data_IF_999046779923
#
_entry.id   IF_999046779923
#
_cell.length_a   1.000
_cell.length_b   1.000
_cell.length_c   1.000
_cell.angle_alpha   90.00
_cell.angle_beta   90.00
_cell.angle_gamma   90.00
#
_symmetry.space_group_name_H-M   'P 1'
#
loop_
_entity.id
_entity.type
_entity.pdbx_description
1 polymer ?
#
# COMPACT_ATOMS: atom_id res chain seq x y z
N UNK A 1 23.31 -47.98 16.20
CA UNK A 1 22.23 -47.08 16.66
C UNK A 1 22.62 -45.20 16.30
N UNK A 2 22.65 -44.98 14.79
CA UNK A 2 23.47 -43.96 14.17
C UNK A 2 22.34 -43.20 13.50
N UNK A 3 21.89 -41.72 14.19
CA UNK A 3 20.74 -41.06 13.46
C UNK A 3 21.58 -40.55 12.08
N UNK A 4 21.53 -40.70 11.03
CA UNK A 4 22.15 -40.10 10.29
C UNK A 4 21.14 -38.95 10.01
N UNK A 5 21.55 -37.47 10.34
CA UNK A 5 21.54 -35.75 9.74
C UNK A 5 21.68 -35.83 8.09
N UNK A 6 19.96 -36.17 7.48
CA UNK A 6 20.58 -35.35 6.13
C UNK A 6 20.40 -34.07 6.10
N UNK A 7 21.95 -33.38 5.34
CA UNK A 7 21.47 -31.84 5.36
C UNK A 7 21.01 -31.73 4.19
N UNK A 8 20.02 -30.27 4.19
CA UNK A 8 19.20 -29.79 3.31
C UNK A 8 20.40 -29.80 1.61
N UNK A 9 19.17 -30.37 0.50
CA UNK A 9 19.74 -29.88 -0.54
C UNK A 9 20.27 -28.34 -0.78
N UNK A 10 21.16 -28.15 -1.73
CA UNK A 10 21.55 -27.00 -2.15
C UNK A 10 20.00 -25.73 -2.81
N UNK A 11 19.21 -26.55 -3.38
CA UNK A 11 17.78 -25.99 -4.01
C UNK A 11 16.95 -25.54 -2.45
N UNK A 12 17.15 -26.06 -1.41
CA UNK A 12 16.00 -25.45 -0.29
C UNK A 12 17.18 -24.49 0.07
N UNK A 13 17.95 -24.29 0.53
CA UNK A 13 18.83 -23.30 0.99
C UNK A 13 18.46 -21.56 -0.16
N UNK A 14 18.41 -22.26 -1.34
CA UNK A 14 18.00 -21.03 -1.84
C UNK A 14 16.88 -20.07 -1.88
N UNK A 15 15.69 -21.61 -2.11
CA UNK A 15 14.43 -21.14 -1.17
C UNK A 15 14.52 -20.33 -0.33
N UNK A 16 15.29 -20.70 0.96
CA UNK A 16 14.93 -20.36 2.29
C UNK A 16 15.65 -18.79 2.20
N UNK A 17 16.96 -18.59 1.53
CA UNK A 17 17.74 -17.23 1.16
C UNK A 17 16.67 -16.57 0.46
N UNK A 18 16.10 -16.56 -0.40
CA UNK A 18 14.80 -15.90 -1.48
C UNK A 18 14.08 -15.51 0.04
N UNK A 19 13.71 -16.39 0.34
CA UNK A 19 12.22 -15.62 1.16
C UNK A 19 13.07 -14.97 2.64
N UNK A 20 14.24 -15.29 3.21
CA UNK A 20 14.59 -14.31 3.81
C UNK A 20 15.01 -12.87 3.63
N UNK A 21 15.67 -12.82 2.21
CA UNK A 21 15.48 -11.64 1.52
C UNK A 21 14.40 -10.88 0.87
N UNK A 22 13.44 -11.58 0.52
CA UNK A 22 12.25 -11.06 0.38
C UNK A 22 11.33 -10.65 2.03
N UNK A 23 11.23 -10.95 3.13
CA UNK A 23 11.23 -10.95 4.38
C UNK A 23 11.85 -9.76 4.42
N UNK A 24 13.19 -9.87 4.71
CA UNK A 24 13.75 -8.59 5.27
C UNK A 24 13.94 -7.15 4.76
N UNK A 25 13.42 -7.86 3.00
CA UNK A 25 12.97 -6.25 2.13
C UNK A 25 11.52 -5.81 2.03
N UNK A 26 10.67 -5.98 3.09
CA UNK A 26 9.33 -5.52 3.18
C UNK A 26 8.93 -4.99 4.06
N UNK A 27 9.72 -3.39 5.16
CA UNK A 27 9.75 -3.37 6.37
C UNK A 27 8.94 -1.50 6.46
N UNK A 28 7.53 -1.76 5.75
CA UNK A 28 6.44 -0.51 6.18
C UNK A 28 6.73 0.27 7.44
N UNK A 29 6.38 1.78 7.38
CA UNK A 29 6.18 2.57 8.51
C UNK A 29 5.33 1.94 9.99
N UNK A 30 5.62 3.13 10.58
CA UNK A 30 4.94 3.05 11.57
C UNK A 30 3.38 3.32 11.54
N UNK A 31 2.94 2.56 12.11
CA UNK A 31 1.57 2.53 12.24
C UNK A 31 0.94 4.04 12.41
N UNK A 32 0.53 4.61 11.82
CA UNK A 32 -0.43 6.02 11.37
C UNK A 32 -0.15 6.59 10.09
N UNK A 33 -0.04 5.62 8.85
CA UNK A 33 -0.48 5.94 7.60
C UNK A 33 -1.54 5.04 7.44
N UNK A 34 -2.60 4.88 6.54
CA UNK A 34 -3.24 4.27 5.89
C UNK A 34 -2.32 3.77 4.40
N UNK A 35 -2.54 2.43 4.03
CA UNK A 35 -1.50 1.83 3.61
C UNK A 35 -1.50 1.33 2.03
N UNK A 36 -2.29 2.53 1.40
CA UNK A 36 -2.72 2.51 0.05
C UNK A 36 -1.78 3.33 -0.86
N UNK A 37 -0.27 3.48 -0.77
CA UNK A 37 1.04 4.30 -1.12
C UNK A 37 0.68 4.26 -2.53
N UNK A 38 0.48 3.78 -3.22
CA UNK A 38 0.81 3.30 -4.87
C UNK A 38 -0.48 3.89 -5.25
N UNK A 39 -2.07 3.14 -5.17
CA UNK A 39 -3.00 3.91 -5.03
C UNK A 39 -3.21 6.02 -5.27
N UNK A 40 -2.86 6.08 -4.48
CA UNK A 40 -2.62 7.48 -3.59
C UNK A 40 -1.38 7.67 -4.73
N UNK A 41 -0.31 7.51 -4.64
CA UNK A 41 0.04 8.20 -5.89
C UNK A 41 0.17 8.07 -7.31
N UNK A 42 -0.62 6.76 -8.11
CA UNK A 42 -1.11 7.11 -9.02
C UNK A 42 -2.48 7.67 -9.30
N UNK A 43 -3.18 7.71 -8.59
CA UNK A 43 -4.40 9.16 -8.33
C UNK A 43 -3.75 10.59 -8.36
N UNK A 44 -2.97 10.91 -7.98
CA UNK A 44 -2.53 12.43 -7.78
C UNK A 44 -2.54 12.99 -9.11
N UNK A 45 -2.43 14.07 -9.26
CA UNK A 45 -2.44 15.02 -10.02
C UNK A 45 -1.13 14.99 -10.62
N UNK A 46 -0.87 15.00 -11.75
CA UNK A 46 0.61 14.67 -12.38
C UNK A 46 1.59 16.29 -12.12
N UNK A 47 2.39 16.00 -10.91
CA UNK A 47 3.09 16.62 -10.07
C UNK A 47 3.73 15.83 -8.81
N UNK A 48 5.41 16.02 -9.38
CA UNK A 48 6.25 15.20 -8.09
C UNK A 48 5.78 15.47 -7.07
N UNK A 49 5.40 16.90 -6.98
CA UNK A 49 4.97 17.55 -5.49
C UNK A 49 3.73 17.36 -5.04
N UNK A 50 2.96 17.40 -6.11
CA UNK A 50 1.58 17.05 -5.17
C UNK A 50 1.69 15.14 -4.73
N UNK A 51 2.41 14.45 -5.61
CA UNK A 51 2.83 13.08 -5.54
C UNK A 51 2.63 13.12 -3.50
N UNK A 52 4.48 13.56 -4.02
CA UNK A 52 4.64 14.05 -2.33
C UNK A 52 3.60 14.16 -1.22
N UNK A 53 3.09 15.43 -1.53
CA UNK A 53 1.69 15.95 -1.30
C UNK A 53 0.75 14.66 -0.53
N UNK A 54 0.62 14.07 -1.50
CA UNK A 54 -0.22 12.81 -1.16
C UNK A 54 0.06 11.94 -0.55
N UNK A 55 1.05 11.34 -0.89
CA UNK A 55 1.87 10.58 0.14
C UNK A 55 2.02 10.93 1.57
N UNK A 56 1.92 12.33 1.64
CA UNK A 56 2.29 12.87 3.57
C UNK A 56 0.98 12.71 3.73
N UNK A 57 -0.43 12.64 3.31
CA UNK A 57 -1.45 12.76 3.89
C UNK A 57 -1.14 11.37 5.48
N UNK A 58 -0.39 10.32 5.17
CA UNK A 58 -0.22 9.27 5.88
C UNK A 58 0.92 9.73 7.22
N UNK A 59 0.97 10.76 6.57
CA UNK A 59 2.49 11.48 7.82
C UNK A 59 2.08 12.30 8.20
N UNK A 60 0.35 12.95 8.15
CA UNK A 60 -0.02 14.70 8.69
C UNK A 60 -0.05 14.70 9.74
N UNK A 61 0.35 13.62 10.98
CA UNK A 61 0.11 13.85 12.30
C UNK A 61 0.77 15.46 12.73
N UNK A 62 0.38 16.15 13.16
CA UNK A 62 1.17 17.74 13.54
C UNK A 62 2.09 18.65 12.25
N UNK A 63 1.89 18.13 11.35
CA UNK A 63 1.75 19.42 10.12
C UNK A 63 0.68 20.30 9.98
N UNK A 64 1.29 21.33 9.72
CA UNK A 64 0.28 22.85 9.82
C UNK A 64 -0.05 22.77 8.47
N UNK A 65 -1.05 22.86 7.58
CA UNK A 65 -1.04 22.78 6.15
C UNK A 65 -0.35 24.06 5.55
N UNK A 66 -0.93 25.45 6.23
CA UNK A 66 -0.38 26.65 5.83
C UNK A 66 1.14 26.92 5.64
N UNK A 67 1.64 25.90 6.52
CA UNK A 67 3.48 26.08 6.10
C UNK A 67 3.81 25.16 5.07
N UNK A 68 2.99 24.55 4.38
CA UNK A 68 3.24 23.46 3.45
C UNK A 68 3.50 24.33 1.77
N UNK A 69 4.73 24.05 0.71
CA UNK A 69 4.32 24.79 -0.63
C UNK A 69 2.98 24.35 -1.26
N UNK A 70 2.49 25.39 -2.07
CA UNK A 70 0.92 24.89 -2.88
C UNK A 70 1.00 23.51 -3.25
N UNK A 71 1.75 23.10 -3.88
CA UNK A 71 1.76 21.97 -4.53
C UNK A 71 1.62 20.62 -3.92
N UNK A 72 2.62 20.52 -2.53
CA UNK A 72 2.36 19.70 -1.46
C UNK A 72 0.89 19.55 -0.29
N UNK A 73 0.93 21.11 -0.36
CA UNK A 73 -0.85 21.05 0.28
C UNK A 73 -1.87 20.37 -0.88
N UNK A 74 -1.95 20.81 -1.90
CA UNK A 74 -3.10 20.04 -3.11
C UNK A 74 -3.03 19.16 -3.11
N UNK A 75 -1.46 18.29 -2.71
CA UNK A 75 -1.32 16.82 -2.79
C UNK A 75 -2.07 16.16 -1.31
N UNK A 76 -1.95 16.97 -0.30
CA UNK A 76 -2.69 16.38 1.05
C UNK A 76 -4.18 16.74 1.03
N UNK A 77 -5.00 17.67 0.20
CA UNK A 77 -6.04 17.73 0.64
C UNK A 77 -6.82 16.62 -1.23
N UNK A 78 -5.72 16.48 -1.44
CA UNK A 78 -6.06 15.34 -3.23
C UNK A 78 -6.24 14.16 -1.68
N UNK A 79 -5.10 13.41 -0.80
CA UNK A 79 -5.28 12.47 -0.15
C UNK A 79 -6.57 12.38 0.36
N UNK A 80 -6.93 13.35 1.23
CA UNK A 80 -8.22 13.19 2.30
C UNK A 80 -9.16 13.09 1.41
N UNK A 81 -9.75 13.96 0.16
CA UNK A 81 -10.69 13.40 -0.80
C UNK A 81 -10.56 12.28 -1.68
N UNK A 82 -9.83 11.32 -1.43
CA UNK A 82 -9.61 10.18 -2.19
C UNK A 82 -10.17 9.19 -0.87
N UNK A 83 -9.79 9.44 0.72
CA UNK A 83 -9.72 8.54 1.24
C UNK A 83 -11.39 8.97 1.74
N UNK A 84 -11.68 10.18 2.16
CA UNK A 84 -13.16 10.20 2.37
C UNK A 84 -14.02 9.16 1.27
N UNK A 85 -13.63 9.80 0.13
CA UNK A 85 -14.46 9.10 -1.11
C UNK A 85 -14.41 7.81 -0.99
N UNK A 86 -13.85 6.76 -0.16
CA UNK A 86 -13.16 5.59 -0.54
C UNK A 86 -13.66 4.99 0.50
N UNK A 87 -13.91 5.64 1.61
CA UNK A 87 -14.07 4.71 2.74
C UNK A 87 -15.92 4.56 3.32
N UNK A 88 -16.47 5.97 2.41
CA UNK A 88 -17.99 6.16 2.38
C UNK A 88 -18.58 5.19 1.26
N UNK A 89 -17.35 4.61 0.01
CA UNK A 89 -17.95 3.68 -0.87
C UNK A 89 -19.10 2.66 -0.65
N UNK A 90 -20.08 2.25 -1.33
CA UNK A 90 -20.43 1.08 -1.45
C UNK A 90 -20.02 -0.33 -1.26
N UNK A 91 -19.29 0.03 -1.71
CA UNK A 91 -18.04 -1.48 -2.39
C UNK A 91 -17.22 -1.32 -1.14
N UNK A 92 -16.36 -0.75 -0.88
CA UNK A 92 -15.47 -0.77 -0.15
C UNK A 92 -16.30 -1.21 1.44
N UNK A 93 -17.51 -0.68 1.60
CA UNK A 93 -18.33 -1.26 3.06
C UNK A 93 -18.61 -1.97 3.10
N UNK A 94 -19.15 -2.84 1.60
CA UNK A 94 -19.12 -4.33 1.47
C UNK A 94 -17.96 -5.25 1.78
N UNK A 95 -17.09 -4.84 0.96
CA UNK A 95 -15.71 -5.71 1.32
C UNK A 95 -15.05 -5.53 2.51
N UNK A 96 -15.51 -4.49 3.41
CA UNK A 96 -15.29 -4.78 4.75
C UNK A 96 -16.42 -5.68 5.55
N UNK A 97 -17.17 -5.61 5.32
CA UNK A 97 -18.33 -7.08 5.93
C UNK A 97 -17.75 -8.47 5.51
N UNK A 98 -17.00 -8.57 4.68
CA UNK A 98 -16.31 -10.20 3.87
C UNK A 98 -15.55 -11.26 5.43
N UNK A 99 -14.80 -9.50 6.31
CA UNK A 99 -13.86 -10.18 6.86
C UNK A 99 -14.89 -10.77 8.22
N UNK A 100 -14.29 -11.97 9.25
CA UNK A 100 -14.90 -12.36 10.25
C UNK A 100 -15.10 -10.94 11.06
N UNK A 101 -15.88 -11.62 11.95
CA UNK A 101 -16.21 -10.76 13.11
C UNK A 101 -15.02 -9.97 14.15
N UNK A 102 -13.78 -10.75 14.43
CA UNK A 102 -13.24 -10.92 14.97
C UNK A 102 -11.73 -10.16 14.35
N UNK A 103 -11.69 -10.35 12.94
CA UNK A 103 -10.97 -9.26 12.32
C UNK A 103 -11.49 -8.18 11.41
N UNK A 104 -12.47 -7.75 11.31
CA UNK A 104 -13.26 -6.93 10.93
C UNK A 104 -13.15 -5.41 11.27
N UNK A 105 -12.80 -5.14 12.32
CA UNK A 105 -12.05 -4.24 12.83
C UNK A 105 -10.94 -3.56 11.70
N UNK A 106 -10.12 -4.57 11.57
CA UNK A 106 -8.63 -4.46 10.94
C UNK A 106 -9.15 -4.68 9.27
N UNK A 107 -10.30 -4.87 8.95
CA UNK A 107 -10.47 -4.84 7.54
C UNK A 107 -9.97 -3.52 6.65
N UNK A 108 -10.31 -2.32 7.32
CA UNK A 108 -9.92 -1.15 6.63
C UNK A 108 -8.09 -0.96 6.19
N UNK A 109 -7.19 -1.50 7.39
CA UNK A 109 -6.09 -1.79 6.85
C UNK A 109 -5.63 -2.97 5.75
N UNK A 110 -6.71 -3.65 5.72
CA UNK A 110 -6.17 -4.74 4.77
C UNK A 110 -6.46 -4.32 3.74
N UNK A 111 -7.86 -3.97 3.11
CA UNK A 111 -8.32 -3.30 2.58
C UNK A 111 -7.26 -2.17 1.42
N UNK A 112 -6.51 -1.24 2.25
CA UNK A 112 -5.90 -0.53 2.06
C UNK A 112 -4.25 -0.74 1.09
N UNK A 113 -4.26 -1.90 1.83
CA UNK A 113 -2.63 -2.84 1.11
C UNK A 113 -2.98 -3.45 -0.28
N UNK A 114 -4.16 -4.53 0.30
CA UNK A 114 -4.74 -5.21 -0.46
C UNK A 114 -5.37 -4.39 -2.18
N UNK A 115 -5.57 -3.37 -2.26
CA UNK A 115 -6.26 -2.64 -3.01
C UNK A 115 -4.94 -1.85 -3.88
N UNK A 116 -4.01 -1.87 -3.69
CA UNK A 116 -2.37 -1.47 -4.39
C UNK A 116 -2.33 -2.96 -5.04
N UNK A 117 -2.09 -3.51 -4.45
CA UNK A 117 -2.46 -5.46 -4.88
C UNK A 117 -3.11 -5.46 -6.13
N UNK A 118 -4.33 -5.07 -6.34
CA UNK A 118 -5.30 -5.10 -7.36
C UNK A 118 -5.25 -4.27 -8.52
N UNK A 119 -4.90 -3.01 -7.55
CA UNK A 119 -4.33 -2.26 -9.02
C UNK A 119 -3.40 -2.29 -9.74
N UNK A 120 -2.38 -3.07 -9.27
CA UNK A 120 -1.08 -3.80 -9.96
C UNK A 120 -1.56 -4.82 -11.02
N UNK A 121 -2.46 -5.87 -10.29
CA UNK A 121 -2.83 -7.22 -10.72
C UNK A 121 -3.72 -6.86 -12.19
N UNK A 122 -4.61 -5.67 -12.16
CA UNK A 122 -5.60 -5.01 -13.15
C UNK A 122 -4.95 -3.90 -13.51
N UNK A 123 -3.68 -3.66 -13.60
CA UNK A 123 -3.16 -2.36 -14.20
C UNK A 123 -3.08 -1.55 -15.36
N UNK A 124 -3.63 -2.98 -16.59
CA UNK A 124 -3.81 -2.61 -17.76
C UNK A 124 -5.60 -1.91 -17.89
N UNK A 125 -6.22 -1.92 -16.96
CA UNK A 125 -7.67 -1.56 -17.06
C UNK A 125 -7.61 -0.33 -16.85
N UNK A 126 -6.32 0.56 -15.95
CA UNK A 126 -6.44 1.82 -15.28
C UNK A 126 -5.60 2.85 -16.15
N UNK A 127 -4.58 2.39 -16.94
CA UNK A 127 -3.27 2.85 -17.12
C UNK A 127 -2.81 2.31 -18.89
N UNK A 128 -2.34 3.12 -19.64
CA UNK A 128 -1.76 2.91 -21.10
C UNK A 128 -0.35 2.42 -20.49
N UNK A 129 0.47 3.25 -19.27
CA UNK A 129 1.54 3.19 -19.57
C UNK A 129 2.01 1.79 -18.69
N UNK A 130 3.34 1.32 -18.89
CA UNK A 130 3.58 -0.16 -18.14
C UNK A 130 3.76 0.52 -16.47
N UNK A 131 3.39 -0.69 -15.65
CA UNK A 131 3.42 -0.61 -13.72
C UNK A 131 4.49 -0.21 -13.51
N UNK A 132 6.15 -0.80 -14.42
CA UNK A 132 6.98 -0.69 -13.81
C UNK A 132 7.73 1.12 -14.21
N UNK A 133 7.21 1.00 -15.14
CA UNK A 133 7.59 2.72 -16.12
C UNK A 133 7.01 3.42 -14.71
N UNK A 134 5.76 3.75 -14.07
CA UNK A 134 5.32 4.20 -13.65
C UNK A 134 5.48 4.28 -12.18
N UNK A 135 6.34 3.09 -12.11
CA UNK A 135 6.80 2.89 -10.29
C UNK A 135 8.35 3.88 -10.01
N UNK A 136 9.21 3.40 -11.59
CA UNK A 136 10.31 3.92 -11.56
C UNK A 136 10.54 5.89 -11.46
N UNK A 137 9.65 5.95 -12.17
CA UNK A 137 9.05 7.45 -11.81
C UNK A 137 8.62 8.03 -10.84
N UNK A 138 7.84 7.30 -9.62
CA UNK A 138 7.41 7.56 -8.84
C UNK A 138 9.20 7.60 -7.74
N UNK A 139 9.52 6.31 -7.30
CA UNK A 139 10.63 6.09 -7.07
C UNK A 139 11.92 7.50 -6.95
N UNK A 140 12.07 7.82 -8.29
CA UNK A 140 12.66 9.11 -8.74
C UNK A 140 12.31 10.51 -8.22
N UNK A 141 11.27 10.47 -8.66
CA UNK A 141 10.70 12.01 -7.94
C UNK A 141 10.10 12.06 -6.20
N UNK A 142 10.11 11.10 -5.80
CA UNK A 142 10.03 10.62 -4.25
C UNK A 142 12.13 10.32 -3.73
N UNK A 143 12.70 10.56 -4.33
CA UNK A 143 14.18 10.66 -3.78
C UNK A 143 14.99 12.16 -4.15
N UNK A 144 14.44 12.77 -5.36
CA UNK A 144 14.28 14.02 -6.02
C UNK A 144 13.52 15.18 -5.05
N UNK A 145 12.50 15.01 -4.52
CA UNK A 145 11.86 15.88 -3.12
C UNK A 145 11.74 15.40 -1.84
N UNK A 146 12.40 14.35 -1.91
CA UNK A 146 12.75 14.17 -0.42
C UNK A 146 12.86 15.25 1.18
N UNK A 147 13.44 16.51 0.23
CA UNK A 147 13.61 17.49 1.43
C UNK A 147 12.21 18.05 1.58
N UNK A 148 11.01 18.06 0.86
CA UNK A 148 9.86 18.27 1.24
C UNK A 148 9.45 17.93 1.93
N UNK A 149 9.62 16.41 2.63
CA UNK A 149 9.00 15.26 3.52
C UNK A 149 9.59 15.57 5.02
N UNK A 150 8.48 15.38 5.99
CA UNK A 150 8.99 14.92 7.68
C UNK A 150 10.04 14.15 7.44
N UNK A 151 10.90 13.78 8.55
CA UNK A 151 12.12 13.16 8.78
C UNK A 151 11.27 11.43 8.93
N UNK A 152 10.06 11.61 9.53
CA UNK A 152 9.51 9.98 9.42
C UNK A 152 8.87 9.55 8.14
N UNK A 153 8.61 10.21 7.12
CA UNK A 153 8.66 9.59 5.70
C UNK A 153 9.72 9.43 4.72
N UNK A 154 10.50 10.85 5.09
CA UNK A 154 12.07 10.32 4.48
C UNK A 154 12.31 9.11 4.59
N UNK A 155 12.19 8.42 5.84
CA UNK A 155 12.82 7.19 6.41
C UNK A 155 11.74 6.01 5.49
N UNK A 156 10.77 6.19 5.46
CA UNK A 156 9.44 5.31 4.85
C UNK A 156 10.12 5.60 3.34
N UNK A 157 10.26 6.21 3.00
CA UNK A 157 10.27 6.74 1.30
C UNK A 157 11.37 5.92 0.77
N UNK A 158 12.71 5.89 1.82
CA UNK A 158 13.85 5.31 1.34
C UNK A 158 13.27 3.55 1.58
N UNK A 159 12.89 3.44 2.45
CA UNK A 159 12.61 1.85 2.52
C UNK A 159 11.65 0.67 1.19
N UNK A 160 10.76 2.33 0.89
CA UNK A 160 9.99 1.75 -0.31
C UNK A 160 10.83 1.48 -1.22
N UNK A 161 11.44 2.35 -1.67
CA UNK A 161 12.40 2.25 -2.55
C UNK A 161 13.41 1.00 -2.68
N UNK A 162 14.40 1.37 -1.63
CA UNK A 162 15.54 0.32 -1.05
C UNK A 162 14.59 -1.08 -1.67
N UNK A 163 13.76 -1.47 -1.10
CA UNK A 163 13.32 -2.73 -1.25
C UNK A 163 12.17 -3.32 -2.02
N UNK A 164 11.92 -1.86 -2.97
CA UNK A 164 10.95 -2.07 -3.93
C UNK A 164 9.53 -2.98 -3.99
N UNK A 165 8.83 -2.01 -2.69
CA UNK A 165 8.01 -2.58 -2.24
C UNK A 165 6.50 -2.32 -3.37
N UNK A 166 6.27 -1.71 -4.23
CA UNK A 166 5.29 -0.87 -5.06
C UNK A 166 5.42 -2.56 -5.90
N UNK A 167 6.72 -2.97 -6.63
CA UNK A 167 6.21 -3.77 -7.13
C UNK A 167 6.15 -5.01 -6.84
N UNK A 168 7.00 -5.61 -5.53
CA UNK A 168 6.26 -6.58 -4.54
C UNK A 168 5.10 -6.71 -4.44
N UNK A 169 4.30 -5.60 -4.24
CA UNK A 169 2.76 -6.09 -4.47
C UNK A 169 2.01 -6.28 -5.36
N UNK A 170 2.49 -7.26 -6.50
CA UNK A 170 2.30 -8.26 -7.46
C UNK A 170 1.93 -9.26 -6.84
N UNK A 171 2.41 -9.86 -5.92
CA UNK A 171 2.44 -11.00 -5.22
C UNK A 171 1.58 -10.64 -4.03
N UNK A 172 0.54 -11.83 -4.29
CA UNK A 172 -0.56 -12.18 -3.08
C UNK A 172 0.31 -12.50 -1.41
N UNK A 173 1.30 -12.95 -1.74
CA UNK A 173 1.91 -13.34 -0.74
C UNK A 173 3.08 -12.22 0.18
N UNK A 174 3.54 -11.53 -0.89
CA UNK A 174 4.04 -10.34 0.09
C UNK A 174 2.94 -9.05 0.45
N UNK A 175 1.37 -9.19 0.85
CA UNK A 175 0.76 -8.97 1.16
C UNK A 175 -0.23 -9.32 2.05
N UNK A 176 0.49 -10.55 2.18
CA UNK A 176 0.31 -11.47 3.66
C UNK A 176 1.33 -11.38 4.23
N UNK A 177 2.36 -10.88 3.99
CA UNK A 177 3.85 -10.77 4.81
C UNK A 177 3.67 -9.06 5.28
N UNK A 178 3.45 -8.37 4.59
CA UNK A 178 3.24 -6.90 4.71
C UNK A 178 1.98 -6.66 6.12
N UNK A 179 0.60 -7.39 5.93
CA UNK A 179 -0.42 -7.35 6.81
C UNK A 179 0.45 -7.94 8.11
N UNK A 180 0.88 -9.04 8.35
CA UNK A 180 1.34 -9.77 9.59
C UNK A 180 2.74 -8.81 9.74
N UNK A 181 3.22 -8.07 9.52
CA UNK A 181 4.33 -6.75 9.76
C UNK A 181 2.92 -6.04 10.71
N UNK A 182 2.43 -5.25 9.77
CA UNK A 182 1.62 -5.02 10.78
C UNK A 182 0.63 -4.75 11.78
N UNK A 183 0.66 -5.71 11.54
CA UNK A 183 -0.18 -7.30 13.10
C UNK A 183 1.09 -7.04 14.23
N UNK A 184 1.96 -7.30 13.87
CA UNK A 184 2.76 -7.15 14.84
C UNK A 184 3.54 -6.62 16.02
N UNK A 185 2.79 -5.14 15.40
CA UNK A 185 3.68 -4.30 15.83
C UNK A 185 2.21 -3.31 16.68
N UNK A 186 1.15 -3.98 16.45
CA UNK A 186 -0.02 -3.32 17.49
C UNK A 186 -0.18 -3.96 19.06
N UNK A 187 0.54 -3.30 19.80
CA UNK A 187 1.12 -3.47 21.13
C UNK A 187 0.19 -3.81 22.41
N UNK A 188 -1.36 -4.36 21.80
CA UNK A 188 -2.70 -4.79 22.10
C UNK A 188 -2.91 -6.51 21.75
N UNK A 189 -3.23 -7.25 22.68
CA UNK A 189 -3.43 -8.45 21.54
C UNK A 189 -4.57 -8.43 20.58
N UNK A 190 -4.43 -8.72 19.68
CA UNK A 190 -5.03 -8.30 18.58
C UNK A 190 -5.20 -10.23 17.65
N UNK A 191 -5.95 -10.42 16.72
CA UNK A 191 -6.52 -11.08 15.95
C UNK A 191 -5.96 -11.09 14.20
N UNK A 192 -5.57 -9.72 13.95
CA UNK A 192 -4.80 -8.97 12.65
C UNK A 192 -4.16 -10.31 12.15
N UNK A 193 -3.17 -11.04 12.39
CA UNK A 193 -2.19 -11.90 11.97
C UNK A 193 -2.91 -12.88 11.40
N UNK A 194 -2.70 -13.59 10.16
CA UNK A 194 -3.11 -14.32 9.01
C UNK A 194 -4.52 -14.12 8.72
N UNK A 195 -4.91 -12.58 8.86
CA UNK A 195 -5.73 -12.40 7.93
C UNK A 195 -5.94 -12.32 6.04
N UNK A 196 -4.66 -12.89 5.53
CA UNK A 196 -4.47 -12.86 4.27
C UNK A 196 -5.43 -14.54 4.28
N UNK A 197 -5.48 -15.16 4.83
CA UNK A 197 -6.37 -16.64 4.94
C UNK A 197 -7.34 -16.32 4.63
N UNK A 198 -8.24 -15.17 5.24
CA UNK A 198 -9.80 -14.67 4.85
C UNK A 198 -9.50 -13.61 3.31
N UNK A 199 -8.60 -12.89 3.47
CA UNK A 199 -8.59 -12.43 1.70
C UNK A 199 -8.64 -13.22 0.77
N UNK A 200 -7.36 -14.42 0.77
CA UNK A 200 -7.45 -15.81 0.19
C UNK A 200 -9.13 -15.80 -0.30
N UNK A 201 -9.82 -16.58 0.84
CA UNK A 201 -11.00 -17.42 0.65
C UNK A 201 -12.15 -16.42 0.28
N UNK A 202 -12.25 -14.59 0.04
CA UNK A 202 -12.78 -14.22 -0.98
C UNK A 202 -11.89 -13.30 -1.65
N UNK A 203 -11.01 -13.86 -2.58
CA UNK A 203 -10.09 -12.96 -3.31
C UNK A 203 -11.14 -12.42 -4.60
N UNK A 204 -11.35 -13.41 -5.09
CA UNK A 204 -12.26 -13.15 -6.42
C UNK A 204 -13.33 -12.52 -6.07
N UNK A 205 -14.14 -11.67 -4.68
CA UNK A 205 -15.48 -11.11 -4.36
C UNK A 205 -15.05 -9.76 -4.21
N UNK A 206 -13.25 -9.80 -3.42
CA UNK A 206 -12.86 -8.60 -3.12
C UNK A 206 -12.13 -7.96 -4.59
N UNK A 207 -12.27 -8.34 -4.92
CA UNK A 207 -11.34 -8.63 -6.71
C UNK A 207 -12.64 -7.35 -7.47
N UNK A 208 -13.33 -8.54 -7.76
CA UNK A 208 -14.69 -7.69 -8.12
C UNK A 208 -15.56 -6.25 -7.53
N UNK A 209 -14.88 -6.11 -6.14
CA UNK A 209 -16.15 -5.18 -5.52
C UNK A 209 -14.80 -3.99 -6.34
N UNK A 210 -13.21 -4.37 -6.13
CA UNK A 210 -12.57 -3.45 -6.25
C UNK A 210 -12.68 -2.77 -7.80
N UNK A 211 -12.76 -3.47 -8.81
CA UNK A 211 -13.02 -3.90 -10.25
C UNK A 211 -14.50 -2.73 -10.37
N UNK A 212 -15.46 -2.87 -9.71
CA UNK A 212 -16.46 -1.76 -9.40
C UNK A 212 -16.41 -0.49 -9.14
N UNK A 213 -15.73 -0.13 -7.94
CA UNK A 213 -15.27 0.69 -7.40
C UNK A 213 -14.19 1.93 -7.89
N UNK A 214 -13.18 1.00 -8.52
CA UNK A 214 -12.14 2.14 -8.73
C UNK A 214 -12.40 2.82 -10.02
N UNK A 215 -12.87 2.42 -10.88
CA UNK A 215 -13.05 3.49 -11.96
C UNK A 215 -13.84 4.69 -11.66
N UNK A 216 -14.44 4.41 -10.63
CA UNK A 216 -15.52 5.53 -10.07
C UNK A 216 -14.69 6.83 -8.92
N UNK A 217 -13.72 6.39 -8.28
CA UNK A 217 -12.70 6.79 -7.60
C UNK A 217 -11.73 7.25 -8.52
N UNK A 218 -11.32 7.23 -9.85
CA UNK A 218 -10.64 7.73 -10.20
C UNK A 218 -11.02 8.28 -11.57
N UNK A 219 -12.03 8.32 -11.34
CA UNK A 219 -12.83 9.57 -12.34
C UNK A 219 -13.12 10.70 -10.98
N UNK A 220 -13.77 10.93 -9.84
CA UNK A 220 -13.51 11.43 -8.74
C UNK A 220 -12.12 12.12 -8.88
N UNK A 221 -11.17 11.38 -8.83
CA UNK A 221 -9.52 11.73 -8.06
C UNK A 221 -9.02 12.64 -9.22
N UNK A 222 -9.39 12.55 -10.87
CA UNK A 222 -8.67 12.90 -11.60
C UNK A 222 -9.83 14.49 -12.18
N UNK A 223 -10.77 14.24 -12.31
CA UNK A 223 -12.04 15.25 -12.71
C UNK A 223 -12.20 16.79 -11.83
N UNK A 224 -12.21 16.46 -10.30
CA UNK A 224 -12.28 17.14 -9.60
C UNK A 224 -11.10 18.05 -8.94
N UNK A 225 -9.86 18.19 -8.99
CA UNK A 225 -8.84 18.25 -9.77
C UNK A 225 -7.96 18.94 -10.20
N UNK A 226 -8.79 18.80 -11.77
CA UNK A 226 -8.82 20.16 -12.86
C UNK A 226 -9.39 20.93 -12.80
N UNK A 227 -8.42 22.39 -12.37
CA UNK A 227 -8.03 23.68 -12.33
C UNK A 227 -8.45 24.04 -14.02
#
# INVERSE_FOLDING_TARGET
MVWAWASPSTSDRSALHKETLAAEACSPPLLGASLNHLAHLFLAPDSPKVRVGSLLGDFARGIVPDELPREVRVGLQHHRAVDAFTDQHPQVIASKRLFSPQRRRFSGVALDILYDHYLLRNWQRFSHVNSDTFIDQVYRELDENASLMPEKMQKVTQQIVLHDWFRSYQDIDNIGYALDRVANRIRFRNAFSGIIEEIKAHDQELEHRFLSFFPELNHFATKDFEC
#
